data_IF_570421000722
#
_entry.id   IF_570421000722
#
_cell.length_a   1.000
_cell.length_b   1.000
_cell.length_c   1.000
_cell.angle_alpha   90.00
_cell.angle_beta   90.00
_cell.angle_gamma   90.00
#
_symmetry.space_group_name_H-M   'P 1'
#
loop_
_entity.id
_entity.type
_entity.pdbx_description
1 polymer ?
#
# COMPACT_ATOMS: atom_id res chain seq x y z
N UNK A 1 0.65 -1.15 9.96
CA UNK A 1 0.88 -1.11 8.60
C UNK A 1 1.99 -0.13 8.42
N UNK A 2 2.89 -0.30 7.50
CA UNK A 2 3.87 0.55 7.33
C UNK A 2 4.02 0.70 5.90
N UNK A 3 4.94 1.26 5.14
CA UNK A 3 5.44 1.29 3.57
C UNK A 3 6.72 0.74 3.65
N UNK A 4 6.68 -0.27 3.05
CA UNK A 4 7.70 -1.52 2.86
C UNK A 4 9.00 -1.03 1.87
N UNK A 5 8.51 0.18 0.98
CA UNK A 5 9.74 -0.01 -0.12
C UNK A 5 9.65 1.84 -0.32
N UNK A 6 10.42 2.65 -1.70
CA UNK A 6 10.10 3.30 -2.30
C UNK A 6 10.59 4.78 -1.25
N UNK A 7 10.39 5.91 -1.72
CA UNK A 7 10.85 7.28 -0.96
C UNK A 7 10.34 7.28 0.49
N UNK A 8 8.96 6.42 0.42
CA UNK A 8 8.39 6.61 2.13
C UNK A 8 8.48 5.58 2.99
N UNK A 9 9.46 4.53 2.42
CA UNK A 9 9.97 3.58 3.43
C UNK A 9 10.31 3.58 4.81
N UNK A 10 9.44 2.42 5.45
CA UNK A 10 9.38 2.82 6.92
C UNK A 10 8.27 3.93 7.96
N UNK A 11 8.27 4.66 6.89
CA UNK A 11 6.49 5.51 7.47
C UNK A 11 5.49 4.48 8.29
N UNK A 12 4.72 4.72 8.80
CA UNK A 12 3.92 4.17 9.86
C UNK A 12 2.65 4.93 9.33
N UNK A 13 1.56 3.69 8.60
CA UNK A 13 0.30 4.04 8.44
C UNK A 13 -0.42 4.24 9.15
N UNK A 14 -1.52 5.20 9.70
CA UNK A 14 -2.19 5.21 10.62
C UNK A 14 -3.32 4.42 10.27
N UNK A 15 -4.05 3.88 10.84
CA UNK A 15 -5.08 2.66 10.91
C UNK A 15 -6.69 3.42 10.70
N UNK A 16 -7.45 3.04 10.14
CA UNK A 16 -8.66 3.29 10.05
C UNK A 16 -9.08 2.79 11.68
N UNK A 17 -9.76 3.32 12.81
CA UNK A 17 -10.17 3.40 13.53
C UNK A 17 -11.27 1.99 14.11
N UNK A 18 -11.46 0.98 14.67
CA UNK A 18 -12.28 -0.28 14.91
C UNK A 18 -11.47 -1.43 13.74
N UNK A 19 -12.08 -2.41 14.10
CA UNK A 19 -11.93 -3.66 13.44
C UNK A 19 -12.73 -3.66 12.12
N UNK A 20 -13.76 -2.76 11.95
CA UNK A 20 -14.30 -3.36 10.32
C UNK A 20 -13.51 -3.06 9.08
N UNK A 21 -12.19 -3.04 9.31
CA UNK A 21 -11.74 -3.34 8.47
C UNK A 21 -10.20 -4.76 8.16
N UNK A 22 -10.20 -5.12 6.77
CA UNK A 22 -9.35 -6.31 6.82
C UNK A 22 -8.28 -5.22 6.09
N UNK A 23 -7.12 -5.36 7.07
CA UNK A 23 -5.91 -5.10 6.60
C UNK A 23 -5.11 -5.85 5.39
N UNK A 24 -4.33 -5.03 4.21
CA UNK A 24 -3.58 -6.10 3.36
C UNK A 24 -2.41 -6.32 4.14
N UNK A 25 -2.05 -7.53 4.47
CA UNK A 25 -0.94 -8.18 5.06
C UNK A 25 0.36 -8.21 4.22
N UNK A 26 0.98 -7.85 4.63
CA UNK A 26 3.04 -6.62 4.08
C UNK A 26 3.11 -7.97 2.77
N UNK A 27 3.05 -9.46 2.70
CA UNK A 27 3.02 -10.89 1.36
C UNK A 27 2.39 -10.14 0.61
N UNK A 28 0.66 -9.69 0.83
CA UNK A 28 0.27 -9.61 -0.09
C UNK A 28 0.81 -8.43 -0.89
N UNK A 29 1.06 -7.20 -0.07
CA UNK A 29 1.29 -6.09 -0.98
C UNK A 29 2.69 -6.21 -1.83
N UNK A 30 3.70 -6.40 -1.39
CA UNK A 30 4.55 -7.13 -1.51
C UNK A 30 4.42 -8.03 -3.01
N UNK A 31 3.87 -8.98 -3.11
CA UNK A 31 3.76 -9.42 -4.16
C UNK A 31 2.84 -8.65 -5.39
N UNK A 32 1.84 -7.86 -5.09
CA UNK A 32 1.23 -7.12 -6.00
C UNK A 32 1.71 -6.08 -6.68
N UNK A 33 3.23 -5.44 -5.38
CA UNK A 33 3.78 -4.76 -6.32
C UNK A 33 5.53 -5.22 -7.38
N UNK A 34 5.40 -6.65 -6.77
CA UNK A 34 6.63 -7.42 -7.45
C UNK A 34 5.82 -7.78 -8.73
N UNK A 35 4.42 -8.00 -8.83
CA UNK A 35 3.76 -8.33 -10.34
C UNK A 35 3.74 -6.82 -10.89
N UNK A 36 3.30 -5.84 -10.46
CA UNK A 36 3.40 -4.45 -11.17
C UNK A 36 5.11 -4.26 -11.80
N UNK A 37 6.11 -4.45 -11.33
CA UNK A 37 7.69 -4.41 -11.61
C UNK A 37 7.86 -3.33 -11.89
N UNK A 38 8.67 -2.80 -12.70
CA UNK A 38 8.72 -1.58 -13.47
C UNK A 38 7.64 -0.38 -14.16
N UNK A 39 6.81 -1.29 -14.37
CA UNK A 39 5.50 -0.43 -14.71
C UNK A 39 4.44 0.54 -13.96
N UNK A 40 4.71 0.41 -12.66
CA UNK A 40 4.59 1.63 -11.79
C UNK A 40 5.12 2.86 -11.56
N UNK A 41 6.70 2.67 -12.16
CA UNK A 41 7.40 4.15 -12.23
C UNK A 41 6.88 5.16 -12.96
N UNK A 42 6.49 6.71 -12.31
CA UNK A 42 5.91 7.56 -13.37
C UNK A 42 3.97 7.18 -13.75
N UNK A 43 3.72 5.80 -13.35
CA UNK A 43 1.94 5.58 -13.99
C UNK A 43 1.39 6.63 -12.58
N UNK A 44 -0.16 6.58 -13.04
CA UNK A 44 -0.56 7.25 -12.44
C UNK A 44 -1.96 6.16 -11.81
N UNK A 45 -1.75 5.89 -10.51
CA UNK A 45 -2.59 5.00 -10.15
C UNK A 45 -3.76 5.51 -9.19
N UNK A 46 -5.17 4.67 -9.44
CA UNK A 46 -5.97 4.96 -8.80
C UNK A 46 -6.66 3.70 -8.00
N UNK A 47 -6.57 3.97 -6.25
CA UNK A 47 -7.07 2.99 -5.20
C UNK A 47 -8.78 3.55 -5.06
N UNK A 48 -9.58 2.72 -5.47
CA UNK A 48 -11.11 2.85 -5.53
C UNK A 48 -11.21 3.05 -4.22
N UNK A 49 -10.68 1.92 -3.29
CA UNK A 49 -11.25 1.11 -2.04
C UNK A 49 -9.82 1.84 -0.98
N UNK A 50 -9.03 2.97 -1.09
CA UNK A 50 -7.66 3.12 -0.42
C UNK A 50 -7.66 2.87 1.32
N UNK A 51 -9.27 2.68 1.87
CA UNK A 51 -8.63 2.62 3.27
C UNK A 51 -8.27 3.62 3.98
N UNK A 52 -6.97 2.65 4.19
CA UNK A 52 -6.16 3.70 4.80
C UNK A 52 -4.63 3.59 4.38
N UNK A 53 -4.81 3.80 2.99
CA UNK A 53 -3.50 4.43 1.80
C UNK A 53 -2.73 3.29 1.88
N UNK A 54 -3.25 2.04 2.31
CA UNK A 54 -2.03 1.06 2.16
C UNK A 54 -1.42 0.76 0.91
N UNK A 55 -2.01 1.02 0.15
CA UNK A 55 -1.58 0.38 -1.10
C UNK A 55 -1.68 2.14 -2.15
N UNK A 56 -2.49 2.74 -1.94
CA UNK A 56 -2.14 4.21 -2.89
C UNK A 56 -0.94 4.98 -2.40
N UNK A 57 0.01 4.51 -1.05
CA UNK A 57 1.02 5.24 -0.77
C UNK A 57 2.02 4.83 -0.80
N UNK A 58 2.23 3.67 -1.33
CA UNK A 58 3.22 2.72 -1.15
C UNK A 58 4.08 2.48 -2.88
#
# INVERSE_FOLDING_TARGET
>A
MRVIAGKAKGRKLMMVPGDSTRPITDRAKEALFSIMGTWIEGTRVLDLFGGTGGVGIE
#
